data_IF_268487367836
#
_entry.id   IF_268487367836
#
_cell.length_a   1.000
_cell.length_b   1.000
_cell.length_c   1.000
_cell.angle_alpha   90.00
_cell.angle_beta   90.00
_cell.angle_gamma   90.00
#
_symmetry.space_group_name_H-M   'P 1'
#
loop_
_entity.id
_entity.type
_entity.pdbx_description
1 polymer ?
#
# COMPACT_ATOMS: atom_id res chain seq x y z
N UNK A 1 -8.52 2.54 -22.40
CA UNK A 1 -7.64 2.68 -21.72
C UNK A 1 -6.37 2.32 -21.82
N UNK A 2 -5.43 2.83 -22.10
CA UNK A 2 -3.93 2.33 -22.35
C UNK A 2 -3.26 2.84 -21.09
N UNK A 3 -3.61 1.58 -20.26
CA UNK A 3 -2.91 1.28 -18.94
C UNK A 3 -0.83 1.16 -18.75
N UNK A 4 -0.18 1.81 -17.89
CA UNK A 4 1.47 1.61 -17.47
C UNK A 4 1.22 0.42 -17.49
N UNK A 5 2.85 -0.63 -17.82
CA UNK A 5 3.37 -1.71 -17.20
C UNK A 5 2.98 -1.61 -16.13
N UNK A 6 3.30 -0.66 -15.36
CA UNK A 6 3.68 -0.45 -13.61
C UNK A 6 2.07 -0.05 -12.79
N UNK A 7 1.28 0.05 -13.66
CA UNK A 7 -0.35 0.03 -13.59
C UNK A 7 -1.09 -1.41 -12.94
N UNK A 8 -0.32 -2.03 -14.47
CA UNK A 8 -0.88 -3.30 -14.81
C UNK A 8 -0.49 -4.02 -13.51
N UNK A 9 0.96 -4.12 -13.23
CA UNK A 9 2.01 -4.32 -11.72
C UNK A 9 0.96 -4.02 -10.63
N UNK A 10 0.76 -3.02 -10.33
CA UNK A 10 0.14 -2.77 -9.06
C UNK A 10 -1.21 -3.56 -9.09
N UNK A 11 -2.34 -3.66 -10.17
CA UNK A 11 -3.04 -4.25 -9.86
C UNK A 11 -3.00 -5.71 -9.99
N UNK A 12 -1.88 -6.25 -10.64
CA UNK A 12 -1.63 -7.46 -10.60
C UNK A 12 -1.80 -8.02 -9.10
N UNK A 13 -0.55 -7.47 -8.28
CA UNK A 13 -0.37 -7.45 -7.10
C UNK A 13 -1.00 -7.40 -6.16
N UNK A 14 -2.56 -6.28 -6.24
CA UNK A 14 -3.75 -6.03 -5.69
C UNK A 14 -4.35 -7.63 -5.49
N UNK A 15 -4.20 -7.72 -6.88
CA UNK A 15 -5.70 -9.11 -6.87
C UNK A 15 -4.46 -10.18 -6.47
N UNK A 16 -3.17 -10.38 -6.42
CA UNK A 16 -2.66 -11.67 -5.97
C UNK A 16 -2.74 -11.39 -4.08
N UNK A 17 -2.50 -10.39 -3.59
CA UNK A 17 -2.52 -10.26 -2.40
C UNK A 17 -4.06 -10.58 -1.84
N UNK A 18 -5.23 -10.28 -2.91
CA UNK A 18 -6.45 -10.96 -2.48
C UNK A 18 -6.53 -12.24 -2.64
N UNK A 19 -5.90 -12.92 -3.40
CA UNK A 19 -5.94 -14.39 -3.33
C UNK A 19 -5.11 -15.56 -2.35
N UNK A 20 -4.37 -14.21 -1.90
CA UNK A 20 -2.99 -15.27 -0.57
C UNK A 20 -3.17 -14.82 0.49
N UNK A 21 -3.95 -13.81 0.93
CA UNK A 21 -4.44 -13.48 2.25
C UNK A 21 -6.04 -13.53 2.41
N UNK A 22 -6.76 -13.34 1.31
CA UNK A 22 -8.30 -12.98 1.26
C UNK A 22 -9.14 -14.52 0.93
N UNK A 23 -9.77 -15.44 1.25
CA UNK A 23 -10.52 -16.45 1.07
C UNK A 23 -12.02 -15.71 0.68
N UNK A 24 -12.79 -15.98 -0.45
CA UNK A 24 -14.40 -15.98 -0.74
C UNK A 24 -14.38 -14.91 -1.73
N UNK A 25 -15.58 -15.23 -2.14
CA UNK A 25 -15.67 -14.58 -3.65
C UNK A 25 -16.01 -13.16 -4.06
N UNK A 26 -15.17 -12.67 -3.74
CA UNK A 26 -15.59 -10.40 -3.41
C UNK A 26 -16.65 -10.20 -4.16
N UNK A 27 -17.01 -10.61 -5.32
CA UNK A 27 -18.32 -10.11 -5.53
C UNK A 27 -19.53 -10.18 -4.90
N UNK A 28 -19.57 -11.17 -4.05
CA UNK A 28 -20.66 -11.37 -3.34
C UNK A 28 -20.36 -11.10 -2.27
N UNK A 29 -19.09 -10.25 -1.62
CA UNK A 29 -18.97 -10.02 -0.04
C UNK A 29 -19.68 -8.65 -0.12
N UNK A 30 -20.70 -8.39 1.50
CA UNK A 30 -20.37 -7.33 1.91
C UNK A 30 -19.84 -6.30 2.27
N UNK A 31 -20.14 -4.75 2.10
CA UNK A 31 -19.36 -3.83 1.98
C UNK A 31 -18.36 -4.00 3.14
N UNK A 32 -18.86 -4.39 4.57
CA UNK A 32 -18.39 -3.91 5.75
C UNK A 32 -16.76 -5.10 5.40
N UNK A 33 -16.91 -6.08 5.02
CA UNK A 33 -15.86 -6.87 4.92
C UNK A 33 -14.73 -6.82 3.72
N UNK A 34 -15.20 -6.03 2.44
CA UNK A 34 -14.62 -5.82 1.15
C UNK A 34 -13.45 -4.22 2.43
N UNK A 35 -14.21 -3.22 3.37
CA UNK A 35 -13.86 -2.46 3.43
C UNK A 35 -12.39 -2.66 4.62
N UNK A 36 -13.14 -4.28 5.38
CA UNK A 36 -11.86 -4.78 5.71
C UNK A 36 -10.60 -5.33 5.32
N UNK A 37 -10.91 -5.87 4.26
CA UNK A 37 -9.52 -6.49 3.56
C UNK A 37 -8.97 -4.97 2.96
N UNK A 38 -9.55 -4.25 2.51
CA UNK A 38 -8.78 -3.51 2.07
C UNK A 38 -8.22 -2.77 3.02
N UNK A 39 -8.23 -2.30 4.24
CA UNK A 39 -7.58 -1.92 5.04
C UNK A 39 -6.45 -2.96 6.09
N UNK A 40 -6.71 -4.24 5.55
CA UNK A 40 -5.39 -4.99 5.48
C UNK A 40 -4.45 -5.04 4.82
N UNK A 41 -5.07 -5.12 3.38
CA UNK A 41 -3.72 -4.61 2.60
C UNK A 41 -3.18 -3.44 2.40
N UNK A 42 -3.62 -2.36 3.14
CA UNK A 42 -2.57 -1.00 3.59
C UNK A 42 -1.92 -1.52 4.75
N UNK A 43 -2.32 -2.29 6.01
CA UNK A 43 -1.33 -2.62 6.86
C UNK A 43 -0.19 -3.44 6.48
N UNK A 44 -0.45 -4.20 5.51
CA UNK A 44 0.69 -5.09 5.24
C UNK A 44 1.59 -3.74 4.34
N UNK A 45 1.26 -2.84 3.58
CA UNK A 45 1.76 -2.11 2.36
C UNK A 45 2.57 -0.89 4.00
N UNK A 46 2.03 -1.01 4.58
CA UNK A 46 2.66 0.03 5.99
C UNK A 46 3.69 -0.92 6.73
N UNK A 47 3.48 -2.40 6.79
CA UNK A 47 4.15 -3.30 7.23
C UNK A 47 6.01 -3.53 6.91
N UNK A 48 5.67 -3.58 5.12
CA UNK A 48 7.17 -3.01 4.25
C UNK A 48 7.75 -2.41 4.57
N UNK A 49 6.66 -0.74 4.79
CA UNK A 49 7.66 0.40 4.65
C UNK A 49 8.49 0.59 6.06
N UNK A 50 7.83 0.10 7.20
CA UNK A 50 8.52 -0.14 8.60
C UNK A 50 9.84 -1.09 8.54
N UNK A 51 9.94 -1.76 7.45
CA UNK A 51 11.90 -2.88 7.66
C UNK A 51 12.29 -2.02 7.11
N UNK A 52 12.00 -0.47 6.08
CA UNK A 52 12.69 0.16 5.15
C UNK A 52 13.52 1.26 5.87
N UNK A 53 15.07 1.79 5.32
CA UNK A 53 16.02 3.03 6.10
C UNK A 53 15.28 4.09 4.79
N UNK A 54 14.49 4.53 5.14
CA UNK A 54 13.73 5.63 4.48
C UNK A 54 14.92 6.72 4.25
N UNK A 55 15.58 7.13 3.28
CA UNK A 55 15.95 8.51 2.91
C UNK A 55 14.64 9.60 3.98
N UNK A 56 15.95 10.88 4.46
CA UNK A 56 15.20 11.99 4.99
C UNK A 56 14.43 12.68 4.02
N UNK A 57 15.05 13.42 2.87
CA UNK A 57 14.44 13.54 1.65
C UNK A 57 13.03 12.73 1.07
N UNK A 58 12.40 13.34 1.33
CA UNK A 58 10.57 12.93 0.26
C UNK A 58 10.81 12.22 -0.88
N UNK A 59 11.46 13.10 -1.72
CA UNK A 59 11.66 12.60 -2.98
C UNK A 59 12.84 11.33 -3.08
N UNK A 60 13.48 11.37 -2.35
CA UNK A 60 14.74 10.06 -2.75
C UNK A 60 14.06 8.79 -1.83
N UNK A 61 12.96 9.07 -0.97
CA UNK A 61 12.27 7.99 -0.52
C UNK A 61 11.01 7.73 -1.05
N UNK A 62 10.10 8.77 -1.95
CA UNK A 62 9.71 8.03 -2.84
C UNK A 62 10.02 7.66 -4.66
N UNK A 63 11.61 7.61 -4.27
CA UNK A 63 12.09 7.09 -5.77
C UNK A 63 12.42 5.76 -5.48
N UNK A 64 13.11 6.00 -3.98
CA UNK A 64 13.33 4.38 -3.67
C UNK A 64 12.57 3.21 -3.31
N UNK A 65 11.16 3.76 -2.63
CA UNK A 65 9.71 2.74 -2.97
C UNK A 65 9.35 2.92 -4.39
N UNK A 66 9.55 3.55 -5.00
CA UNK A 66 9.04 3.39 -6.82
C UNK A 66 9.52 2.45 -7.46
N UNK A 67 11.12 2.12 -7.10
CA UNK A 67 12.04 1.47 -8.00
C UNK A 67 11.74 0.24 -6.82
N UNK A 68 11.72 0.18 -5.70
CA UNK A 68 11.70 -0.97 -4.92
C UNK A 68 10.77 -2.40 -5.20
N UNK A 69 9.36 -1.41 -5.30
CA UNK A 69 8.16 -2.28 -5.38
C UNK A 69 7.91 -2.12 -7.11
N UNK A 70 8.74 -1.40 -8.15
CA UNK A 70 8.45 -1.48 -9.66
C UNK A 70 7.26 -0.38 -9.67
N UNK A 71 6.65 0.23 -8.61
CA UNK A 71 5.27 1.20 -8.88
C UNK A 71 5.81 1.99 -9.87
N UNK A 72 4.31 2.90 -9.85
CA UNK A 72 4.82 4.56 -10.32
C UNK A 72 4.96 5.60 -8.93
N UNK A 73 5.79 6.52 -9.38
CA UNK A 73 6.18 7.74 -8.25
C UNK A 73 4.93 8.30 -7.66
N UNK A 74 3.97 8.05 -8.49
CA UNK A 74 2.48 8.97 -8.07
C UNK A 74 1.92 7.99 -6.92
N UNK A 75 2.19 6.86 -7.05
CA UNK A 75 1.30 5.78 -6.25
C UNK A 75 2.62 6.07 -4.91
N UNK A 76 3.71 5.27 -5.28
CA UNK A 76 4.84 5.57 -4.20
C UNK A 76 4.54 6.57 -3.59
N UNK A 77 4.45 8.03 -3.81
CA UNK A 77 4.03 9.30 -2.99
C UNK A 77 3.19 9.28 -2.16
N UNK A 78 1.85 9.18 -2.56
CA UNK A 78 0.41 8.59 -1.79
C UNK A 78 0.71 7.37 -0.57
N UNK A 79 1.61 6.64 -0.64
CA UNK A 79 2.13 5.38 -0.19
C UNK A 79 2.69 5.59 1.19
N UNK A 80 3.69 6.99 0.68
CA UNK A 80 4.88 7.21 2.41
C UNK A 80 3.91 8.06 2.76
N UNK A 81 2.78 9.36 2.32
CA UNK A 81 2.11 9.98 2.69
C UNK A 81 1.37 9.45 4.00
N UNK A 82 0.43 8.39 3.26
CA UNK A 82 -0.08 7.48 4.43
C UNK A 82 0.40 7.02 5.30
N UNK A 83 1.71 6.53 4.99
CA UNK A 83 2.05 5.68 6.07
C UNK A 83 2.65 6.37 6.88
N UNK A 84 3.53 8.13 6.86
CA UNK A 84 3.83 8.94 8.12
C UNK A 84 2.56 9.00 8.90
N UNK A 85 1.36 9.73 7.97
CA UNK A 85 -0.12 9.94 8.61
C UNK A 85 -0.26 8.83 9.93
N UNK A 86 -0.06 7.65 9.85
CA UNK A 86 -0.63 6.84 10.69
C UNK A 86 0.32 6.22 11.66
N UNK A 87 1.65 6.90 11.12
CA UNK A 87 2.67 6.60 12.42
C UNK A 87 2.37 7.78 13.50
N UNK A 88 1.91 9.13 12.93
CA UNK A 88 1.77 10.41 13.75
C UNK A 88 0.56 9.98 14.36
N UNK A 89 -0.45 9.32 14.06
CA UNK A 89 -2.19 9.07 14.82
C UNK A 89 -1.69 7.44 15.69
N UNK A 90 -0.41 6.99 15.29
CA UNK A 90 -0.06 5.32 16.34
C UNK A 90 0.58 6.36 17.73
N UNK A 91 1.41 7.54 17.55
CA UNK A 91 2.23 7.87 18.03
C UNK A 91 1.49 8.51 19.36
N UNK A 92 0.09 9.67 18.62
CA UNK A 92 -0.57 10.32 19.16
C UNK A 92 -1.47 9.34 20.24
N UNK A 93 -1.91 8.12 20.06
CA UNK A 93 -2.93 7.01 20.51
C UNK A 93 -1.55 6.41 21.67
N UNK A 94 -0.75 6.65 22.00
CA UNK A 94 -0.16 5.88 23.00
C UNK A 94 0.43 6.83 24.23
N UNK A 95 0.25 8.62 24.06
CA UNK A 95 0.24 9.13 24.93
C UNK A 95 -1.01 9.09 25.84
#
# INVERSE_FOLDING_TARGET
MNQTKQEIWQDFAHELAHSLNHEGYQFSMNDPFRKYQGWQAEQFAFHLLNHLELPQLRCEAVGLIATLFNVEHTFADVRLEKWLENREVCFLARL
#
